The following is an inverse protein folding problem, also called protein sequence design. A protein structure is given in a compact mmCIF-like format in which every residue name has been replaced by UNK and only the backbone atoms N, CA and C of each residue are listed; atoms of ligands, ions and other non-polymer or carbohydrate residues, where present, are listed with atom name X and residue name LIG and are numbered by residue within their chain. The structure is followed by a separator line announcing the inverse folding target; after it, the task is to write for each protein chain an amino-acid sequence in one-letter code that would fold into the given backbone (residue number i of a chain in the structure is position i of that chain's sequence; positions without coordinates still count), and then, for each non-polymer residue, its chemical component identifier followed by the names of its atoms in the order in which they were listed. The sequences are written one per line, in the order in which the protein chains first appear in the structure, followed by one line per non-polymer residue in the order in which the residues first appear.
data_IF_465842941930
#
_entry.id   IF_465842941930
#
_cell.length_a   1.000
_cell.length_b   1.000
_cell.length_c   1.000
_cell.angle_alpha   90.00
_cell.angle_beta   90.00
_cell.angle_gamma   90.00
#
_symmetry.space_group_name_H-M   'P 1'
#
loop_
_entity.id
_entity.type
_entity.pdbx_description
1 polymer ?
#
# COMPACT_ATOMS: atom_id res chain seq x y z
N UNK A 1 11.84 -56.27 2.68
CA UNK A 1 11.39 -56.90 1.24
C UNK A 1 9.83 -57.18 1.59
N UNK A 2 9.01 -56.92 1.50
CA UNK A 2 7.77 -57.74 0.76
C UNK A 2 6.58 -56.72 -0.09
N UNK A 3 7.09 -56.62 -1.25
CA UNK A 3 6.21 -56.18 -2.49
C UNK A 3 4.48 -56.93 -2.19
N UNK A 4 3.41 -56.02 -2.47
CA UNK A 4 1.74 -56.70 -2.32
C UNK A 4 1.46 -55.54 -3.63
N UNK A 5 1.32 -55.74 -5.09
CA UNK A 5 1.01 -54.95 -5.71
C UNK A 5 -0.41 -55.69 -5.58
N UNK A 6 -1.63 -54.59 -5.32
CA UNK A 6 -2.95 -54.70 -6.12
C UNK A 6 -3.46 -53.92 -7.38
N UNK A 7 -3.38 -53.89 -8.36
CA UNK A 7 -4.29 -53.17 -9.54
C UNK A 7 -6.25 -53.65 -9.16
N UNK A 8 -6.69 -52.89 -8.99
CA UNK A 8 -7.97 -52.70 -10.00
C UNK A 8 -8.92 -52.02 -9.89
N UNK A 9 -9.30 -51.50 -10.84
CA UNK A 9 -10.87 -50.93 -10.91
C UNK A 9 -10.86 -49.46 -11.26
N UNK A 10 -10.69 -49.16 -12.28
CA UNK A 10 -11.51 -48.42 -12.92
C UNK A 10 -13.40 -48.17 -13.17
N UNK A 11 -13.91 -47.45 -12.12
CA UNK A 11 -15.22 -46.43 -11.89
C UNK A 11 -15.43 -45.53 -12.96
N UNK A 12 -15.87 -45.63 -13.84
CA UNK A 12 -16.69 -44.05 -14.87
C UNK A 12 -18.02 -44.37 -13.77
N UNK A 13 -18.19 -42.99 -13.55
CA UNK A 13 -19.45 -42.81 -12.53
C UNK A 13 -19.62 -41.34 -13.69
N UNK A 14 -20.64 -41.38 -14.56
CA UNK A 14 -21.04 -40.54 -15.30
C UNK A 14 -22.05 -39.49 -14.55
N UNK A 15 -21.67 -38.14 -14.61
CA UNK A 15 -22.53 -37.34 -13.67
C UNK A 15 -23.51 -36.78 -14.91
N UNK A 16 -24.59 -37.15 -14.93
CA UNK A 16 -25.66 -36.95 -15.40
C UNK A 16 -25.52 -35.11 -14.97
N UNK A 17 -26.30 -34.80 -15.56
CA UNK A 17 -26.31 -32.91 -16.16
C UNK A 17 -27.65 -32.45 -15.67
N UNK A 18 -28.19 -32.69 -14.29
CA UNK A 18 -29.59 -32.35 -14.27
C UNK A 18 -29.89 -30.73 -13.87
N UNK A 19 -29.61 -29.90 -15.32
CA UNK A 19 -30.11 -28.78 -15.54
C UNK A 19 -31.60 -28.48 -15.04
N UNK A 20 -31.67 -28.46 -13.49
CA UNK A 20 -32.89 -27.58 -12.68
C UNK A 20 -33.15 -26.23 -13.25
N UNK A 21 -33.86 -25.90 -14.43
CA UNK A 21 -34.29 -24.34 -14.57
C UNK A 21 -35.20 -24.09 -12.96
N UNK A 22 -34.71 -23.52 -11.85
CA UNK A 22 -35.69 -22.84 -10.75
C UNK A 22 -36.28 -21.47 -11.39
N UNK A 23 -36.95 -21.33 -11.89
CA UNK A 23 -37.75 -20.28 -12.25
C UNK A 23 -37.88 -19.23 -10.47
N UNK A 24 -37.18 -18.56 -10.35
CA UNK A 24 -36.99 -17.65 -9.15
C UNK A 24 -38.80 -16.62 -9.05
N UNK A 25 -39.26 -16.90 -7.85
CA UNK A 25 -40.48 -15.63 -8.22
C UNK A 25 -39.74 -14.13 -8.08
N UNK A 26 -40.31 -13.68 -8.53
CA UNK A 26 -39.55 -12.17 -8.88
C UNK A 26 -40.29 -11.82 -7.41
N UNK A 27 -39.20 -11.49 -6.29
CA UNK A 27 -39.36 -10.66 -5.21
C UNK A 27 -39.28 -9.39 -5.62
N UNK A 28 -40.24 -7.91 -6.22
CA UNK A 28 -40.01 -6.98 -6.02
C UNK A 28 -39.44 -6.78 -4.63
N UNK A 29 -38.00 -6.97 -4.53
CA UNK A 29 -37.45 -6.00 -3.11
C UNK A 29 -36.71 -4.84 -4.01
N UNK A 30 -36.95 -3.63 -3.55
CA UNK A 30 -36.42 -2.69 -3.41
C UNK A 30 -34.62 -2.79 -3.73
N UNK A 31 -34.32 -2.49 -4.91
CA UNK A 31 -32.70 -2.51 -4.91
C UNK A 31 -32.30 -1.53 -4.61
N UNK A 32 -31.65 -1.53 -3.16
CA UNK A 32 -30.39 -0.57 -2.65
C UNK A 32 -29.35 -1.05 -3.69
N UNK A 33 -29.24 -0.13 -4.95
CA UNK A 33 -28.36 0.16 -5.40
C UNK A 33 -27.64 1.14 -5.40
N UNK A 34 -26.00 0.96 -4.90
CA UNK A 34 -25.34 2.06 -4.62
C UNK A 34 -25.48 3.01 -6.07
N UNK A 35 -26.16 4.00 -6.49
CA UNK A 35 -25.88 4.41 -7.93
C UNK A 35 -24.31 5.41 -7.17
N UNK A 36 -23.41 4.61 -7.92
CA UNK A 36 -22.26 5.19 -8.05
C UNK A 36 -21.96 5.19 -9.77
N UNK A 37 -22.71 5.05 -10.37
CA UNK A 37 -22.88 5.17 -11.84
C UNK A 37 -23.12 7.29 -11.88
N UNK A 38 -21.41 7.27 -11.48
CA UNK A 38 -21.39 8.49 -11.35
C UNK A 38 -19.90 9.28 -11.86
N UNK A 39 -19.38 8.17 -12.68
CA UNK A 39 -18.51 8.77 -13.37
C UNK A 39 -19.01 10.04 -14.38
N UNK A 40 -19.51 10.84 -13.99
CA UNK A 40 -20.07 11.85 -14.83
C UNK A 40 -18.80 13.00 -15.25
N UNK A 41 -18.06 12.53 -16.57
CA UNK A 41 -17.28 13.30 -17.10
C UNK A 41 -16.96 15.46 -16.48
N UNK A 42 -17.00 15.47 -15.65
CA UNK A 42 -16.50 16.96 -15.23
C UNK A 42 -15.14 17.05 -15.70
N UNK A 43 -15.13 17.33 -17.25
CA UNK A 43 -13.78 17.90 -17.03
C UNK A 43 -12.73 19.54 -16.81
N UNK A 44 -12.56 18.85 -15.22
CA UNK A 44 -12.29 19.93 -14.36
C UNK A 44 -10.64 20.01 -15.14
N UNK A 45 -10.63 20.93 -15.85
CA UNK A 45 -9.62 21.48 -16.45
C UNK A 45 -7.94 20.98 -15.84
N UNK A 46 -7.35 20.05 -16.32
CA UNK A 46 -5.97 19.71 -15.81
C UNK A 46 -5.37 20.87 -15.60
N UNK A 47 -5.27 21.01 -13.90
CA UNK A 47 -4.15 22.29 -13.65
C UNK A 47 -2.86 21.50 -13.97
N UNK A 48 -1.78 21.75 -14.92
CA UNK A 48 -0.80 22.06 -15.24
C UNK A 48 0.14 22.72 -14.03
N UNK A 49 0.27 22.51 -13.19
CA UNK A 49 1.01 23.00 -11.98
C UNK A 49 2.20 22.23 -11.94
N UNK A 50 3.23 22.64 -12.01
CA UNK A 50 4.06 22.47 -11.36
C UNK A 50 4.45 21.70 -9.90
N UNK A 51 4.42 20.63 -9.40
CA UNK A 51 3.71 20.96 -8.23
C UNK A 51 5.50 20.79 -7.60
N UNK A 52 5.52 21.78 -6.36
CA UNK A 52 6.84 22.06 -5.54
C UNK A 52 6.54 20.23 -4.76
N UNK A 53 8.27 20.17 -5.02
CA UNK A 53 8.00 18.24 -4.15
C UNK A 53 7.69 18.98 -2.32
N UNK A 54 6.25 18.06 -2.21
CA UNK A 54 5.53 18.18 -0.77
C UNK A 54 6.90 17.91 0.23
N UNK A 55 6.73 18.65 1.42
CA UNK A 55 8.16 18.41 2.37
C UNK A 55 7.44 16.92 3.03
N UNK A 56 7.74 15.95 3.78
CA UNK A 56 7.25 15.03 4.46
C UNK A 56 6.48 15.40 5.68
N UNK A 57 5.70 14.62 5.56
CA UNK A 57 4.69 15.14 7.25
C UNK A 57 5.37 15.18 8.27
N UNK A 58 4.86 16.42 9.00
CA UNK A 58 5.27 16.38 10.56
C UNK A 58 5.25 14.94 11.11
N UNK A 59 4.34 14.11 10.49
CA UNK A 59 4.04 13.17 11.58
C UNK A 59 4.77 11.97 11.31
N UNK A 60 5.35 12.04 9.84
CA UNK A 60 6.51 11.40 10.07
C UNK A 60 7.79 11.10 11.21
N UNK A 61 8.20 12.74 11.67
CA UNK A 61 8.79 12.82 12.80
C UNK A 61 8.57 12.22 13.93
N UNK A 62 6.90 12.29 14.52
CA UNK A 62 6.70 12.46 15.47
C UNK A 62 6.02 10.66 15.81
N UNK A 63 5.81 10.27 15.14
CA UNK A 63 5.52 8.52 15.26
C UNK A 63 6.79 7.46 14.47
N UNK A 64 7.57 7.06 15.27
CA UNK A 64 8.58 6.87 14.76
C UNK A 64 8.17 5.00 14.23
N UNK A 65 7.16 4.58 13.95
CA UNK A 65 6.35 3.83 13.65
C UNK A 65 5.60 3.58 12.28
N UNK A 66 5.80 4.90 11.97
CA UNK A 66 4.97 5.03 10.81
C UNK A 66 6.64 6.06 9.72
N UNK A 67 7.14 6.71 10.52
CA UNK A 67 8.07 6.86 9.99
C UNK A 67 8.87 5.55 9.29
N UNK A 68 9.36 4.73 10.56
CA UNK A 68 9.67 3.87 10.09
C UNK A 68 9.06 2.91 8.83
N UNK A 69 7.93 3.12 8.93
CA UNK A 69 7.34 2.26 7.42
C UNK A 69 7.51 2.77 6.47
N UNK A 70 7.08 4.32 6.40
CA UNK A 70 7.90 5.34 5.24
C UNK A 70 9.35 4.92 4.90
N UNK A 71 9.99 5.32 5.37
CA UNK A 71 11.59 4.91 5.11
C UNK A 71 11.94 3.73 4.29
N UNK A 72 11.08 2.46 5.27
CA UNK A 72 11.15 1.09 4.40
C UNK A 72 10.55 1.09 2.96
N UNK A 73 9.22 1.82 2.85
CA UNK A 73 8.19 1.92 1.61
C UNK A 73 9.71 2.82 0.53
N UNK A 74 9.96 3.94 1.23
CA UNK A 74 11.33 4.47 0.81
C UNK A 74 12.37 4.00 -0.26
N UNK A 75 13.00 2.71 0.80
CA UNK A 75 14.19 2.04 0.30
C UNK A 75 13.61 0.93 -0.91
N UNK A 76 12.70 0.77 -1.08
CA UNK A 76 12.17 -0.30 -2.01
C UNK A 76 11.51 0.66 -3.34
N UNK A 77 11.03 1.50 -3.36
CA UNK A 77 10.65 2.89 -4.15
C UNK A 77 11.61 3.31 -4.97
N UNK A 78 12.67 3.71 -4.36
CA UNK A 78 14.10 4.27 -4.59
C UNK A 78 15.07 2.97 -5.42
N UNK A 79 15.12 1.92 -4.92
CA UNK A 79 16.05 1.09 -5.68
C UNK A 79 15.51 0.45 -6.93
N UNK A 80 16.22 0.00 -7.62
CA UNK A 80 15.77 -0.36 -9.07
C UNK A 80 15.19 -1.98 -9.46
N UNK A 81 14.13 -2.12 -9.21
CA UNK A 81 13.47 -3.46 -8.68
C UNK A 81 12.09 -4.01 -9.16
N UNK A 82 11.81 -5.15 -8.96
CA UNK A 82 10.49 -4.74 -10.23
C UNK A 82 9.28 -4.58 -9.32
N UNK A 83 9.14 -4.07 -7.97
CA UNK A 83 8.25 -3.44 -7.42
C UNK A 83 8.41 -1.74 -7.32
N UNK A 84 9.82 -1.59 -7.73
CA UNK A 84 9.93 -0.23 -7.86
C UNK A 84 9.24 0.28 -9.36
N UNK A 85 9.22 -0.77 -10.35
CA UNK A 85 9.14 -0.32 -12.09
C UNK A 85 7.38 -0.52 -11.43
N UNK A 86 6.58 -1.67 -10.71
CA UNK A 86 5.17 -1.75 -10.38
C UNK A 86 4.63 -0.34 -10.46
N UNK A 87 5.63 0.69 -9.69
CA UNK A 87 4.89 2.08 -9.46
C UNK A 87 5.77 3.19 -10.43
N UNK A 88 6.30 2.42 -11.35
CA UNK A 88 6.55 3.49 -12.53
C UNK A 88 8.17 4.28 -12.22
N UNK A 89 8.99 3.11 -11.33
CA UNK A 89 10.00 3.98 -10.94
C UNK A 89 10.10 4.46 -10.41
N UNK A 90 11.13 4.96 -9.83
CA UNK A 90 12.09 5.93 -8.26
C UNK A 90 10.76 7.37 -8.85
N UNK A 91 10.22 7.73 -9.72
CA UNK A 91 9.05 8.82 -9.69
C UNK A 91 7.96 8.84 -8.48
N UNK A 92 8.11 7.15 -8.32
CA UNK A 92 6.52 6.92 -7.43
C UNK A 92 7.03 7.60 -5.97
N UNK A 93 8.31 8.14 -5.70
CA UNK A 93 8.87 8.73 -4.43
C UNK A 93 7.86 9.97 -4.19
N UNK A 94 7.70 10.55 -5.27
CA UNK A 94 7.07 12.13 -5.10
C UNK A 94 5.43 11.79 -4.27
N UNK A 95 5.34 10.86 -5.83
CA UNK A 95 4.07 10.58 -4.90
C UNK A 95 3.99 10.34 -3.58
N UNK A 96 4.55 9.29 -3.11
CA UNK A 96 4.25 8.71 -1.71
C UNK A 96 4.54 9.36 -0.58
N UNK A 97 5.88 10.64 -0.83
CA UNK A 97 6.02 11.69 -0.34
C UNK A 97 4.68 12.82 -0.11
N UNK A 98 3.69 12.72 -1.30
CA UNK A 98 2.46 13.78 -0.94
C UNK A 98 1.52 12.69 -0.75
N UNK A 99 1.23 11.74 -0.73
CA UNK A 99 0.50 10.55 -0.02
C UNK A 99 0.69 10.35 1.31
N UNK A 100 1.94 10.47 1.97
CA UNK A 100 2.01 10.49 3.26
C UNK A 100 1.85 11.88 4.07
N UNK A 101 2.00 13.28 3.35
CA UNK A 101 2.01 14.45 3.70
C UNK A 101 0.71 14.13 4.58
N UNK A 102 -0.22 13.44 3.66
CA UNK A 102 -1.94 13.81 3.88
C UNK A 102 -2.85 12.80 4.95
N UNK A 103 -1.83 11.58 5.31
CA UNK A 103 -2.35 10.84 6.94
C UNK A 103 -2.35 11.62 7.66
N UNK A 104 -3.18 11.29 8.22
CA UNK A 104 -3.82 11.98 9.65
C UNK A 104 -4.21 10.38 10.59
N UNK A 105 -3.80 10.37 11.39
CA UNK A 105 -4.00 9.51 12.41
C UNK A 105 -5.85 9.21 12.51
N UNK A 106 -6.68 8.28 12.08
CA UNK A 106 -7.87 8.16 13.25
C UNK A 106 -8.02 6.86 13.60
N UNK A 107 -9.62 6.60 14.60
CA UNK A 107 -9.51 5.67 15.16
C UNK A 107 -10.93 4.71 14.30
N UNK A 108 -10.64 3.67 13.41
CA UNK A 108 -11.35 3.21 12.54
C UNK A 108 -11.67 1.58 12.82
N UNK A 109 -12.39 0.91 12.58
CA UNK A 109 -12.69 -0.33 12.40
C UNK A 109 -11.44 -1.09 12.25
N UNK A 110 -11.49 -2.58 13.54
CA UNK A 110 -10.01 -3.06 13.32
C UNK A 110 -9.34 -3.51 12.20
N UNK A 111 -10.54 -3.84 11.35
CA UNK A 111 -9.80 -4.63 9.83
C UNK A 111 -9.37 -3.37 9.01
N UNK A 112 -9.41 -1.87 9.22
CA UNK A 112 -8.96 -1.45 8.30
C UNK A 112 -7.97 -0.66 8.58
N UNK A 113 -7.02 -1.16 7.83
CA UNK A 113 -5.92 -0.34 7.58
C UNK A 113 -5.45 0.65 7.13
N UNK A 114 -5.89 1.22 6.53
CA UNK A 114 -5.62 2.86 5.65
C UNK A 114 -6.83 2.92 5.28
N UNK A 115 -7.37 4.58 4.99
CA UNK A 115 -8.69 4.53 4.45
C UNK A 115 -8.11 6.60 3.49
N UNK A 116 -8.38 6.00 2.45
CA UNK A 116 -8.93 7.42 1.48
C UNK A 116 -10.18 7.59 1.20
N UNK A 117 -10.73 8.74 1.33
CA UNK A 117 -11.81 9.27 1.13
C UNK A 117 -11.62 11.10 0.32
N UNK A 118 -13.37 11.27 0.12
CA UNK A 118 -13.09 12.67 -0.15
C UNK A 118 -13.13 12.77 -1.39
N UNK A 119 -13.49 14.15 -2.22
CA UNK A 119 -12.98 14.51 -3.71
C UNK A 119 -11.53 14.18 -3.95
N UNK A 120 -10.98 13.88 -5.23
CA UNK A 120 -10.33 13.17 -6.15
C UNK A 120 -9.68 14.54 -6.55
N UNK A 121 -8.54 14.97 -6.73
CA UNK A 121 -8.12 15.95 -7.83
C UNK A 121 -6.93 15.21 -8.39
N UNK A 122 -7.03 15.18 -9.96
CA UNK A 122 -6.04 14.02 -10.85
C UNK A 122 -4.89 15.10 -10.92
N UNK A 123 -3.64 14.54 -11.02
CA UNK A 123 -2.72 15.59 -11.23
C UNK A 123 -1.77 15.06 -12.18
N UNK A 124 -1.29 16.03 -12.98
CA UNK A 124 -0.37 15.71 -14.53
C UNK A 124 0.71 16.14 -14.08
N UNK A 125 2.20 15.10 -13.30
CA UNK A 125 3.39 15.83 -13.30
C UNK A 125 3.63 16.06 -14.55
N UNK A 126 4.36 17.54 -15.47
CA UNK A 126 4.92 17.05 -16.29
C UNK A 126 6.39 16.84 -16.28
N UNK A 127 7.32 16.87 -15.12
CA UNK A 127 8.48 16.55 -15.13
C UNK A 127 8.80 15.26 -15.03
N UNK A 128 7.87 14.39 -14.02
CA UNK A 128 8.02 13.12 -13.71
C UNK A 128 7.14 12.20 -15.10
N UNK A 129 6.17 13.07 -15.81
CA UNK A 129 5.43 12.58 -17.22
C UNK A 129 4.21 11.40 -16.31
N UNK A 130 4.13 11.46 -15.01
CA UNK A 130 3.58 10.87 -14.28
C UNK A 130 1.89 11.34 -13.78
N UNK A 131 0.69 10.53 -13.99
CA UNK A 131 -0.68 10.65 -13.65
C UNK A 131 -0.73 10.15 -12.67
N UNK A 132 -1.37 10.86 -10.92
CA UNK A 132 -1.86 10.18 -9.97
C UNK A 132 -2.86 10.93 -9.73
N UNK A 133 -3.72 10.65 -8.70
CA UNK A 133 -4.83 11.20 -8.36
C UNK A 133 -4.50 10.98 -6.83
N UNK A 134 -5.02 12.46 -5.93
CA UNK A 134 -4.94 12.88 -4.73
C UNK A 134 -6.34 12.69 -3.95
N UNK A 135 -6.40 11.72 -3.00
CA UNK A 135 -7.64 11.57 -1.78
C UNK A 135 -7.12 13.56 -0.91
N UNK A 136 -8.94 13.89 -1.02
CA UNK A 136 -9.08 14.91 0.48
C UNK A 136 -8.60 14.94 1.91
N UNK A 137 -8.94 13.29 1.99
CA UNK A 137 -8.58 12.81 3.40
C UNK A 137 -8.21 11.73 2.93
N UNK A 138 -6.78 10.91 4.09
CA UNK A 138 -5.85 9.97 4.14
C UNK A 138 -6.10 9.94 5.75
N UNK A 139 -6.42 8.92 5.74
CA UNK A 139 -6.98 8.48 7.18
C UNK A 139 -5.67 7.33 7.84
N UNK A 140 -4.74 7.21 8.55
CA UNK A 140 -4.40 6.49 9.01
C UNK A 140 -4.86 5.25 10.75
N UNK A 141 -5.49 3.72 10.44
CA UNK A 141 -6.40 3.72 11.49
C UNK A 141 -5.06 3.23 12.69
N UNK A 142 -5.27 3.68 13.54
CA UNK A 142 -4.51 3.87 15.26
C UNK A 142 -4.87 2.83 15.93
N UNK A 143 -5.93 1.98 15.49
CA UNK A 143 -7.26 0.64 15.95
C UNK A 143 -6.80 -0.24 15.49
N UNK A 144 -5.96 -0.17 13.92
CA UNK A 144 -5.70 -1.03 12.99
C UNK A 144 -4.09 -1.96 12.53
N UNK A 145 -4.14 -2.63 12.04
CA UNK A 145 -3.40 -3.79 11.52
C UNK A 145 -2.13 -3.11 11.73
N UNK A 146 -1.88 -1.63 11.58
CA UNK A 146 -1.01 -0.79 11.14
C UNK A 146 0.25 -0.91 12.40
N UNK A 147 -0.49 -0.73 13.43
CA UNK A 147 -0.09 -0.45 15.29
C UNK A 147 -0.72 -1.95 15.91
N UNK A 148 -1.44 -2.61 15.49
CA UNK A 148 -2.71 -3.50 16.72
C UNK A 148 -1.87 -4.79 16.00
N UNK A 149 -1.71 -5.69 17.20
CA UNK A 149 -1.15 -7.14 16.85
C UNK A 149 -2.53 -7.57 18.13
N UNK A 150 -2.86 -8.72 17.68
CA UNK A 150 -3.64 -9.61 19.49
C UNK A 150 -2.22 -9.53 20.34
N UNK A 151 -2.60 -8.81 21.46
CA UNK A 151 -1.85 -9.50 22.67
C UNK A 151 -2.80 -10.62 23.91
N UNK A 152 -3.56 -10.40 23.95
CA UNK A 152 -4.55 -11.00 24.98
C UNK A 152 -5.58 -11.99 24.00
N UNK A 153 -6.09 -13.08 23.80
CA UNK A 153 -7.20 -14.50 23.59
C UNK A 153 -8.23 -13.29 23.82
N UNK A 154 -8.98 -12.49 24.44
CA UNK A 154 -10.17 -11.62 24.60
C UNK A 154 -10.77 -10.51 24.14
N UNK A 155 -8.96 -10.44 23.50
CA UNK A 155 -9.14 -9.16 22.42
C UNK A 155 -9.64 -9.46 21.09
N UNK A 156 -10.08 -8.41 20.13
CA UNK A 156 -10.27 -8.64 19.10
C UNK A 156 -9.73 -9.01 18.18
N UNK A 157 -9.64 -10.28 17.50
CA UNK A 157 -8.65 -10.03 16.24
C UNK A 157 -8.34 -9.33 15.36
N UNK A 158 -7.29 -8.92 14.90
CA UNK A 158 -7.07 -7.85 14.33
C UNK A 158 -6.19 -8.76 12.42
N UNK A 159 -6.74 -8.17 11.45
CA UNK A 159 -6.77 -9.24 10.61
C UNK A 159 -5.47 -8.81 10.20
N UNK A 160 -4.47 -10.07 9.36
CA UNK A 160 -3.69 -9.96 8.42
C UNK A 160 -4.09 -9.24 7.29
N UNK A 161 -2.75 -8.39 6.98
CA UNK A 161 -2.43 -7.56 5.26
C UNK A 161 -1.52 -8.65 4.19
N UNK A 162 -2.76 -8.94 3.36
CA UNK A 162 -1.85 -10.14 2.84
C UNK A 162 -1.50 -11.25 3.19
N UNK A 163 -0.42 -11.83 2.79
CA UNK A 163 0.16 -12.84 3.86
C UNK A 163 0.70 -12.42 5.40
N UNK A 164 0.83 -11.21 5.36
CA UNK A 164 1.54 -10.82 6.70
C UNK A 164 0.99 -10.45 7.90
N UNK A 165 1.15 -10.96 8.95
CA UNK A 165 0.65 -10.43 10.42
C UNK A 165 0.66 -9.04 10.27
N UNK A 166 -0.48 -8.73 10.99
CA UNK A 166 -0.39 -7.14 11.55
C UNK A 166 0.82 -6.24 12.47
N UNK A 167 0.83 -5.62 12.87
CA UNK A 167 1.93 -4.72 13.33
C UNK A 167 3.30 -5.28 12.98
N UNK A 168 3.74 -5.78 11.83
CA UNK A 168 4.68 -5.92 11.44
C UNK A 168 5.66 -5.29 10.32
N UNK A 169 6.64 -4.71 10.05
CA UNK A 169 7.15 -4.25 9.16
C UNK A 169 6.55 -4.32 7.54
N UNK A 170 6.50 -5.28 7.49
CA UNK A 170 5.95 -6.18 6.17
C UNK A 170 4.64 -5.58 5.60
N UNK A 171 4.03 -6.14 6.81
CA UNK A 171 2.39 -5.42 6.92
C UNK A 171 2.07 -3.71 6.75
N UNK A 172 2.98 -3.03 7.50
CA UNK A 172 2.86 -1.62 7.63
C UNK A 172 3.68 -0.82 5.96
N UNK A 173 4.86 -1.88 5.58
CA UNK A 173 4.73 -1.78 4.18
C UNK A 173 4.08 -2.29 2.72
N UNK A 174 3.30 -2.90 3.37
CA UNK A 174 2.04 -3.09 2.09
C UNK A 174 0.48 -2.55 2.31
N UNK A 175 0.45 -2.15 3.22
CA UNK A 175 -0.41 -0.88 3.74
C UNK A 175 0.05 0.76 2.64
N UNK A 176 0.96 1.01 3.18
CA UNK A 176 1.50 2.23 2.42
C UNK A 176 1.76 2.23 1.07
N UNK A 177 1.97 0.04 0.07
CA UNK A 177 2.42 0.59 -0.71
C UNK A 177 1.03 0.16 -1.43
N UNK A 178 -0.46 -0.36 -0.92
CA UNK A 178 -1.72 -0.42 -1.15
C UNK A 178 -2.52 0.85 -1.62
N UNK A 179 -1.65 1.78 -0.84
CA UNK A 179 -2.55 3.25 -0.88
C UNK A 179 -1.98 4.01 -1.73
N UNK A 180 -0.87 3.29 -2.14
CA UNK A 180 0.13 4.31 -3.35
C UNK A 180 -0.60 3.67 -4.71
N UNK A 181 -0.97 2.61 -4.69
CA UNK A 181 -1.81 1.66 -5.59
C UNK A 181 -3.00 2.20 -6.21
N UNK A 182 -3.71 2.78 -5.31
CA UNK A 182 -4.76 3.31 -5.73
C UNK A 182 -4.63 4.96 -6.17
N UNK A 183 -3.52 5.58 -5.78
CA UNK A 183 -2.90 6.88 -5.88
C UNK A 183 -2.39 6.66 -7.61
N UNK A 184 -1.38 5.85 -8.37
CA UNK A 184 -1.09 6.45 -8.99
C UNK A 184 -1.54 5.39 -10.12
N UNK A 185 -1.30 5.72 -11.34
CA UNK A 185 -1.81 5.51 -13.03
C UNK A 185 -0.69 4.91 -13.42
N UNK A 186 -0.88 3.97 -14.11
CA UNK A 186 -0.33 2.87 -14.93
C UNK A 186 0.73 3.74 -16.08
N UNK A 187 1.74 3.01 -16.57
CA UNK A 187 1.53 3.30 -18.67
C UNK A 187 1.01 3.37 -19.38
N UNK A 188 -0.56 2.22 -19.12
CA UNK A 188 -1.49 2.19 -19.65
C UNK A 188 -2.76 2.78 -19.90
N UNK A 189 -2.53 3.76 -18.69
CA UNK A 189 -3.57 4.52 -18.69
C UNK A 189 -4.62 4.57 -17.78
N UNK A 190 -4.46 3.38 -17.03
CA UNK A 190 -5.48 2.72 -16.01
C UNK A 190 -4.83 3.07 -14.91
N UNK A 191 -5.78 2.59 -13.83
CA UNK A 191 -5.47 3.06 -12.22
C UNK A 191 -4.35 1.54 -11.53
N UNK A 192 -3.45 1.94 -11.03
CA UNK A 192 -3.00 0.44 -10.63
C UNK A 192 -3.86 -0.23 -9.97
N UNK A 193 -4.28 -0.10 -9.00
CA UNK A 193 -5.65 -1.21 -8.31
C UNK A 193 -6.74 0.23 -8.61
N UNK A 194 -7.74 -0.95 -8.64
CA UNK A 194 -8.96 -0.18 -8.96
C UNK A 194 -9.02 -0.16 -7.35
N UNK A 195 -10.69 1.51 -7.11
CA UNK A 195 -10.93 1.68 -5.73
C UNK A 195 -11.77 0.17 -5.14
N UNK A 196 -11.15 0.08 -3.65
CA UNK A 196 -11.67 -0.65 -2.89
C UNK A 196 -13.02 -0.27 -2.38
N UNK A 197 -13.20 1.01 -2.23
CA UNK A 197 -14.76 1.30 -1.46
C UNK A 197 -14.96 0.95 -0.43
N UNK A 198 -16.19 -0.35 -0.21
CA UNK A 198 -16.03 -0.93 1.11
C UNK A 198 -16.12 -2.35 0.76
N UNK A 199 -15.51 -3.03 -0.40
CA UNK A 199 -15.42 -4.57 -0.58
C UNK A 199 -13.69 -4.32 0.00
N UNK A 200 -14.05 -5.65 1.26
CA UNK A 200 -12.60 -6.12 1.81
C UNK A 200 -11.92 -7.47 1.20
N UNK A 201 -13.03 -7.97 -0.05
CA UNK A 201 -12.74 -8.60 -0.91
C UNK A 201 -11.62 -8.52 -2.39
N UNK A 202 -11.84 -7.25 -2.42
CA UNK A 202 -11.46 -6.33 -3.37
C UNK A 202 -9.95 -5.68 -2.76
N UNK A 203 -10.34 -5.29 -1.73
CA UNK A 203 -9.04 -4.61 -1.13
C UNK A 203 -8.12 -5.83 -0.82
N UNK A 204 -8.77 -6.88 -0.62
CA UNK A 204 -7.66 -8.44 -0.37
C UNK A 204 -7.01 -8.78 -1.84
N UNK A 205 -7.19 -9.16 -2.91
CA UNK A 205 -7.03 -8.90 -4.14
C UNK A 205 -6.07 -8.13 -4.27
N UNK A 206 -6.28 -6.55 -4.00
CA UNK A 206 -5.54 -5.75 -4.76
C UNK A 206 -4.08 -5.89 -3.32
N UNK A 207 -4.30 -6.30 -2.73
CA UNK A 207 -3.00 -6.38 -1.35
C UNK A 207 -1.76 -7.62 -2.20
N UNK A 208 -2.86 -8.63 -2.09
CA UNK A 208 -2.15 -10.16 -3.24
C UNK A 208 -1.41 -9.48 -4.50
N UNK A 209 -2.44 -8.98 -5.01
CA UNK A 209 -1.51 -7.90 -6.26
C UNK A 209 -0.54 -7.30 -6.10
N UNK A 210 -0.02 -6.66 -5.11
CA UNK A 210 1.11 -5.74 -4.94
C UNK A 210 1.97 -7.08 -4.21
N UNK A 211 1.72 -8.16 -3.40
CA UNK A 211 2.66 -8.58 -2.78
C UNK A 211 3.75 -9.96 -3.81
N UNK A 212 2.18 -10.03 -4.96
CA UNK A 212 2.89 -10.66 -6.22
C UNK A 212 3.97 -10.01 -6.82
N UNK A 213 4.18 -9.13 -7.06
CA UNK A 213 5.11 -8.16 -7.13
C UNK A 213 6.23 -7.66 -6.78
N UNK A 214 5.99 -7.78 -5.34
CA UNK A 214 6.78 -6.56 -4.02
C UNK A 214 7.45 -8.03 -3.15
N UNK A 215 6.86 -9.17 -3.35
CA UNK A 215 7.22 -9.93 -2.38
C UNK A 215 8.69 -10.09 -2.16
N UNK A 216 9.81 -10.14 -2.50
CA UNK A 216 10.66 -10.41 -2.28
C UNK A 216 11.57 -9.19 -1.49
N UNK A 217 10.95 -7.42 -1.85
CA UNK A 217 11.22 -6.47 -1.74
C UNK A 217 10.79 -6.43 -0.09
N UNK A 218 9.73 -6.53 0.31
CA UNK A 218 8.55 -6.99 1.72
C UNK A 218 9.41 -7.80 2.78
N UNK A 219 10.27 -8.98 1.74
CA UNK A 219 10.59 -10.23 2.72
C UNK A 219 11.83 -9.65 3.25
N UNK A 220 12.37 -8.81 2.49
CA UNK A 220 14.14 -8.57 2.62
C UNK A 220 13.87 -7.19 3.88
N UNK A 221 13.36 -6.83 4.05
CA UNK A 221 12.86 -5.56 5.15
C UNK A 221 13.32 -6.46 6.59
N UNK A 222 13.00 -7.90 6.96
CA UNK A 222 12.97 -8.71 7.89
C UNK A 222 14.24 -9.02 8.18
N UNK A 223 14.93 -9.12 7.32
CA UNK A 223 16.32 -9.95 6.83
C UNK A 223 17.69 -9.11 7.68
N UNK A 224 17.07 -7.62 7.21
CA UNK A 224 18.29 -6.59 7.51
C UNK A 224 18.55 -6.14 8.74
N UNK A 225 18.07 -6.26 9.55
CA UNK A 225 17.70 -6.23 11.12
C UNK A 225 18.94 -7.20 12.67
N UNK A 226 19.78 -8.06 11.67
CA UNK A 226 20.82 -8.70 11.82
C UNK A 226 22.05 -7.61 12.00
N UNK A 227 21.82 -6.74 13.47
CA UNK A 227 22.93 -6.42 13.83
C UNK A 227 23.83 -5.72 13.44
N UNK A 228 24.05 -6.02 12.02
CA UNK A 228 25.63 -5.39 11.31
C UNK A 228 25.45 -4.06 10.56
N UNK A 229 24.71 -4.27 10.33
CA UNK A 229 24.01 -2.89 9.63
C UNK A 229 24.19 -1.47 10.04
N UNK A 230 23.38 -1.67 11.17
CA UNK A 230 23.26 -0.81 12.43
C UNK A 230 24.66 0.19 12.47
N UNK A 231 25.89 -0.55 12.79
CA UNK A 231 26.76 0.36 12.73
C UNK A 231 27.16 1.01 12.33
N UNK A 232 26.68 1.05 10.90
CA UNK A 232 26.79 1.57 9.63
C UNK A 232 26.57 2.92 9.02
N UNK A 233 25.36 3.28 9.34
CA UNK A 233 24.60 4.32 9.19
C UNK A 233 25.13 5.61 9.89
N UNK A 234 26.17 6.40 9.90
CA UNK A 234 26.81 7.65 9.44
C UNK A 234 25.77 8.11 9.11
N UNK A 235 24.90 9.28 9.78
CA UNK A 235 24.33 10.18 9.56
C UNK A 235 24.97 11.23 8.60
N UNK A 236 23.98 11.32 7.42
CA UNK A 236 24.99 12.06 6.44
C UNK A 236 24.84 13.47 6.74
N UNK A 237 24.51 13.86 7.60
CA UNK A 237 24.42 15.68 8.08
C UNK A 237 25.55 15.67 9.51
N UNK A 238 25.93 14.96 9.86
CA UNK A 238 27.52 14.51 10.25
C UNK A 238 28.53 15.23 9.53
N UNK A 239 28.29 16.01 8.58
CA UNK A 239 29.98 16.39 7.93
C UNK A 239 30.41 17.22 8.99
N UNK A 240 31.66 16.88 9.61
CA UNK A 240 32.55 17.68 10.43
C UNK A 240 32.09 19.02 9.58
N UNK A 241 31.68 20.58 10.55
CA UNK A 241 31.89 21.75 10.32
C UNK A 241 33.53 22.11 9.48
N UNK A 242 33.96 22.28 9.19
CA UNK A 242 35.66 22.67 9.14
C UNK A 242 36.05 23.68 10.15
N UNK A 243 36.31 23.03 11.08
CA UNK A 243 36.85 24.10 11.97
C UNK A 243 37.92 25.07 11.50
N UNK A 244 37.20 26.44 11.09
CA UNK A 244 38.04 27.65 10.57
C UNK A 244 38.39 28.11 12.02
N UNK A 245 39.93 28.26 12.05
CA UNK A 245 41.43 28.62 12.36
C UNK A 245 41.34 29.76 11.92
N UNK A 246 40.55 30.92 12.52
CA UNK A 246 41.54 31.90 12.69
C UNK A 246 42.40 32.38 12.80
N UNK A 247 43.51 32.32 12.17
CA UNK A 247 44.77 33.11 12.50
C UNK A 247 44.39 34.39 12.19
N UNK A 248 44.89 35.30 13.58
CA UNK A 248 45.14 36.29 13.97
C UNK A 248 45.99 37.08 12.82
N UNK A 249 46.17 38.55 12.97
CA UNK A 249 47.25 39.85 12.16
C UNK A 249 46.36 41.15 13.23
N UNK A 250 47.45 41.24 14.38
CA UNK A 250 47.40 42.16 14.84
C UNK A 250 49.36 42.55 13.85
N UNK A 251 49.29 43.75 13.25
CA UNK A 251 49.48 44.82 14.11
C UNK A 251 48.34 46.57 13.98
#
# INVERSE_FOLDING_TARGET
MRLREFLFGTALMSIALVTTKASAPAVLGNECRPDFAGDARSAVEARTSVPTPSAPSPLISRDKVLGSAYYNTLSILRSNNPCSDFFGGPASVDILNELVSRIRKDALSVGIGMRMSGPTTNIHNALTKKNYRIFDKVSLNSNGPFYRKKAAAWEPTVPRVGTFDPNTKEARVLILLHELGHVMKGSDGHWLLPNDGKDEGLSRANSYKIEDVCEDEINSLGKVTTAKDLGKYKDPDEQPVPFSTSEGTQP
#
